data_IF_150527178746
#
_entry.id   IF_150527178746
#
_cell.length_a   1.000
_cell.length_b   1.000
_cell.length_c   1.000
_cell.angle_alpha   90.00
_cell.angle_beta   90.00
_cell.angle_gamma   90.00
#
_symmetry.space_group_name_H-M   'P 1'
#
loop_
_entity.id
_entity.type
_entity.pdbx_description
1 polymer ?
#
# COMPACT_ATOMS: atom_id res chain seq x y z
N UNK A 1 -8.57 18.78 9.21
CA UNK A 1 -9.01 17.98 10.01
C UNK A 1 -7.98 16.84 9.85
N UNK A 2 -8.25 16.05 8.41
CA UNK A 2 -7.63 14.61 7.90
C UNK A 2 -6.41 14.75 8.66
N UNK A 3 -5.24 15.64 8.76
CA UNK A 3 -3.35 15.22 9.01
C UNK A 3 -3.78 15.15 10.77
N UNK A 4 -4.58 15.87 11.02
CA UNK A 4 -4.87 16.06 12.99
C UNK A 4 -5.19 14.56 13.27
N UNK A 5 -6.64 14.33 12.41
CA UNK A 5 -7.53 12.78 13.11
C UNK A 5 -6.15 11.97 12.69
N UNK A 6 -5.28 12.20 11.58
CA UNK A 6 -4.17 10.75 11.18
C UNK A 6 -2.99 10.91 12.04
N UNK A 7 -2.64 11.82 12.61
CA UNK A 7 -1.48 12.03 13.69
C UNK A 7 -1.83 11.42 14.87
N UNK A 8 -3.10 12.26 15.36
CA UNK A 8 -3.49 11.36 16.70
C UNK A 8 -3.58 10.15 16.01
N UNK A 9 -4.27 9.55 15.40
CA UNK A 9 -4.23 7.88 15.19
C UNK A 9 -3.32 7.27 15.33
N UNK A 10 -2.28 8.05 14.22
CA UNK A 10 -1.12 7.10 14.37
C UNK A 10 0.12 7.22 15.60
N UNK A 11 0.12 7.98 16.50
CA UNK A 11 0.42 8.23 17.90
C UNK A 11 0.15 6.90 18.53
N UNK A 12 -1.45 6.93 18.62
CA UNK A 12 -1.91 6.17 19.26
C UNK A 12 -1.67 4.32 19.08
N UNK A 13 -1.59 4.30 17.40
CA UNK A 13 -1.21 3.38 17.06
C UNK A 13 0.34 2.84 17.09
N UNK A 14 0.68 3.78 17.74
CA UNK A 14 2.55 3.65 17.03
C UNK A 14 3.04 2.58 18.32
N UNK A 15 2.75 1.94 19.52
CA UNK A 15 3.31 1.36 19.91
C UNK A 15 3.08 -0.22 19.31
N UNK A 16 1.91 -0.57 18.74
CA UNK A 16 1.68 -1.67 18.46
C UNK A 16 2.52 -1.74 16.82
N UNK A 17 1.97 -0.46 16.34
CA UNK A 17 2.76 -0.38 14.55
C UNK A 17 5.21 -1.27 15.12
N UNK A 18 5.52 -0.51 15.84
CA UNK A 18 6.36 -0.73 16.58
C UNK A 18 6.69 -2.39 16.97
N UNK A 19 5.57 -3.00 17.73
CA UNK A 19 6.03 -4.47 17.96
C UNK A 19 5.78 -5.35 16.48
N UNK A 20 4.73 -4.79 15.58
CA UNK A 20 4.60 -5.20 14.16
C UNK A 20 6.14 -5.24 13.56
N UNK A 21 6.74 -3.52 13.49
CA UNK A 21 8.21 -4.01 12.96
C UNK A 21 8.93 -5.26 13.12
N UNK A 22 9.48 -5.10 14.85
CA UNK A 22 10.56 -5.58 15.36
C UNK A 22 9.99 -7.28 14.64
N UNK A 23 8.79 -7.50 14.93
CA UNK A 23 8.32 -8.94 14.12
C UNK A 23 8.39 -9.68 13.22
N UNK A 24 8.06 -8.14 12.08
CA UNK A 24 8.99 -8.27 10.66
C UNK A 24 10.04 -8.84 10.83
N UNK A 25 11.20 -8.03 11.69
CA UNK A 25 12.36 -7.73 11.49
C UNK A 25 12.86 -9.40 12.03
N UNK A 26 12.70 -9.58 13.24
CA UNK A 26 12.97 -10.97 13.59
C UNK A 26 13.00 -11.97 12.95
N UNK A 27 11.81 -12.15 11.95
CA UNK A 27 11.10 -13.02 11.28
C UNK A 27 12.03 -13.25 9.96
N UNK A 28 12.10 -12.12 9.20
CA UNK A 28 12.37 -12.14 8.07
C UNK A 28 14.01 -11.00 8.12
N UNK A 29 15.22 -11.51 7.10
CA UNK A 29 15.69 -10.23 6.80
C UNK A 29 15.33 -9.08 5.77
N UNK A 30 15.56 -7.89 5.92
CA UNK A 30 15.23 -6.76 4.79
C UNK A 30 14.13 -5.82 5.66
N UNK A 31 13.99 -5.03 4.96
CA UNK A 31 13.08 -3.72 4.98
C UNK A 31 11.76 -4.09 5.81
N UNK A 32 11.45 -3.32 6.75
CA UNK A 32 9.58 -3.33 7.26
C UNK A 32 8.84 -3.62 6.36
N UNK A 33 8.77 -2.11 5.44
CA UNK A 33 7.76 -1.88 4.47
C UNK A 33 8.49 -2.30 3.37
N UNK A 34 6.74 -2.56 2.51
CA UNK A 34 6.54 -2.80 1.35
C UNK A 34 5.89 -1.36 0.72
N UNK A 35 6.71 -1.42 -0.80
CA UNK A 35 6.11 -0.08 -1.18
C UNK A 35 5.73 -0.15 -2.93
N UNK A 36 4.37 0.41 -3.09
CA UNK A 36 3.90 -0.16 -4.57
C UNK A 36 3.43 1.06 -4.90
N UNK A 37 3.52 1.77 -6.50
CA UNK A 37 2.90 2.68 -7.01
C UNK A 37 1.54 2.55 -7.35
N UNK A 38 0.73 3.24 -7.10
CA UNK A 38 -0.35 3.97 -7.35
C UNK A 38 -1.37 5.06 -7.83
N UNK A 39 -2.18 4.81 -8.70
CA UNK A 39 -2.86 6.47 -9.37
C UNK A 39 -3.10 6.97 -8.36
N UNK A 40 -3.11 8.16 -8.50
CA UNK A 40 -3.87 9.11 -6.95
C UNK A 40 -5.16 9.22 -8.00
N UNK A 41 -5.86 10.38 -7.12
CA UNK A 41 -6.86 11.53 -7.24
C UNK A 41 -6.55 11.90 -8.81
N UNK A 42 -7.45 11.37 -9.48
CA UNK A 42 -7.27 12.23 -11.06
C UNK A 42 -8.35 13.15 -10.66
N UNK A 43 -8.02 14.42 -11.05
CA UNK A 43 -8.28 15.70 -10.97
C UNK A 43 -9.51 15.92 -11.98
N UNK A 44 -10.26 15.15 -11.93
CA UNK A 44 -11.42 15.36 -12.84
C UNK A 44 -12.46 16.70 -13.30
N UNK A 45 -11.99 17.26 -14.03
CA UNK A 45 -12.50 18.19 -14.57
C UNK A 45 -13.53 18.48 -15.23
N UNK A 46 -14.75 18.75 -14.69
CA UNK A 46 -16.11 18.31 -15.82
C UNK A 46 -16.19 19.18 -16.94
N UNK A 47 -16.21 18.03 -17.74
CA UNK A 47 -16.41 18.58 -18.98
C UNK A 47 -17.07 19.24 -19.49
N UNK A 48 -17.69 20.64 -20.44
CA UNK A 48 -18.33 21.36 -20.91
C UNK A 48 -19.87 21.22 -20.86
N UNK A 49 -19.86 19.95 -21.30
CA UNK A 49 -21.10 19.16 -21.50
C UNK A 49 -21.36 18.31 -20.29
N UNK A 50 -22.32 18.55 -19.28
CA UNK A 50 -23.33 17.76 -18.15
C UNK A 50 -23.85 16.39 -18.99
N UNK A 51 -24.04 16.16 -19.96
CA UNK A 51 -24.76 15.36 -20.15
C UNK A 51 -24.33 13.86 -21.02
N UNK A 52 -22.98 14.23 -21.03
CA UNK A 52 -21.75 12.93 -21.72
C UNK A 52 -20.97 12.70 -20.51
N UNK A 53 -21.35 11.18 -19.53
CA UNK A 53 -20.47 11.10 -18.27
C UNK A 53 -19.49 10.30 -18.94
N UNK A 54 -19.61 9.39 -20.00
CA UNK A 54 -18.19 9.49 -20.36
C UNK A 54 -16.85 9.80 -20.48
N UNK A 55 -15.72 9.10 -19.54
CA UNK A 55 -14.39 9.62 -19.49
C UNK A 55 -13.96 10.06 -21.02
N UNK A 56 -13.80 11.31 -20.87
CA UNK A 56 -12.81 11.61 -22.73
C UNK A 56 -11.46 11.86 -22.09
N UNK A 57 -11.04 12.28 -21.25
CA UNK A 57 -10.16 12.59 -20.80
C UNK A 57 -9.49 11.92 -19.27
N UNK A 58 -8.71 11.25 -19.42
CA UNK A 58 -7.80 10.54 -17.89
C UNK A 58 -7.03 11.24 -18.19
N UNK A 59 -6.79 12.72 -16.90
CA UNK A 59 -5.75 13.39 -16.56
C UNK A 59 -4.78 12.91 -15.95
N UNK A 60 -4.29 11.69 -15.89
CA UNK A 60 -3.55 11.20 -15.40
C UNK A 60 -3.35 10.78 -13.88
N UNK A 61 -3.85 10.96 -12.96
CA UNK A 61 -3.71 10.74 -11.73
C UNK A 61 -2.40 10.92 -10.99
N UNK A 62 -2.07 11.94 -10.59
CA UNK A 62 -0.89 12.06 -9.57
C UNK A 62 -0.16 10.36 -9.31
N UNK A 63 0.84 9.58 -9.74
CA UNK A 63 1.47 8.57 -9.19
C UNK A 63 1.61 9.10 -7.53
N UNK A 64 1.24 7.93 -6.73
CA UNK A 64 1.70 7.89 -4.96
C UNK A 64 1.88 6.80 -4.39
N UNK A 65 2.75 6.08 -3.86
CA UNK A 65 3.77 5.64 -3.28
C UNK A 65 2.76 4.87 -2.37
N UNK A 66 1.98 3.60 -1.61
CA UNK A 66 1.73 3.32 -0.50
C UNK A 66 2.95 2.55 0.09
N UNK A 67 2.78 2.87 1.43
CA UNK A 67 3.46 1.99 2.58
C UNK A 67 2.78 0.86 3.14
N UNK A 68 3.15 -0.72 3.03
CA UNK A 68 2.61 -1.17 3.96
C UNK A 68 3.18 -2.08 4.89
N UNK A 69 3.23 -2.83 5.75
CA UNK A 69 3.80 -3.52 6.42
C UNK A 69 4.02 -4.83 5.32
N UNK A 70 5.16 -5.22 5.34
CA UNK A 70 5.66 -6.44 4.86
C UNK A 70 5.25 -7.81 4.77
N UNK A 71 3.88 -8.55 4.78
CA UNK A 71 3.78 -9.82 4.88
C UNK A 71 4.57 -10.76 4.48
N UNK A 72 5.14 -10.47 3.08
CA UNK A 72 6.12 -11.68 1.96
C UNK A 72 7.49 -11.27 2.92
N UNK A 73 8.52 -12.38 2.24
CA UNK A 73 9.85 -12.22 2.05
C UNK A 73 10.36 -11.44 1.28
N UNK A 74 11.30 -10.92 1.61
CA UNK A 74 12.15 -9.57 1.00
C UNK A 74 12.39 -9.67 -0.85
N UNK A 75 12.56 -11.12 -1.63
CA UNK A 75 12.51 -11.31 -2.96
C UNK A 75 11.37 -11.96 -3.36
N UNK A 76 9.89 -11.98 -2.52
CA UNK A 76 8.75 -12.56 -3.28
C UNK A 76 8.52 -12.69 -4.86
N UNK A 77 8.36 -11.59 -4.96
CA UNK A 77 8.18 -11.45 -6.13
C UNK A 77 9.15 -10.93 -7.41
N UNK A 78 10.54 -11.25 -6.91
CA UNK A 78 11.93 -10.98 -7.85
C UNK A 78 11.57 -11.97 -9.10
N UNK A 79 11.17 -12.94 -9.32
CA UNK A 79 11.00 -13.80 -10.43
C UNK A 79 9.91 -13.68 -11.06
N UNK A 80 8.90 -13.43 -10.36
CA UNK A 80 7.42 -13.71 -10.65
C UNK A 80 6.67 -12.71 -11.35
N UNK A 81 6.70 -11.35 -10.95
CA UNK A 81 6.27 -10.19 -10.60
C UNK A 81 5.41 -10.16 -9.04
N UNK A 82 4.30 -9.24 -9.51
CA UNK A 82 2.97 -9.14 -8.85
C UNK A 82 1.89 -9.94 -9.07
N UNK A 83 1.86 -11.19 -8.16
CA UNK A 83 1.12 -12.72 -8.20
C UNK A 83 0.55 -12.75 -7.23
N UNK A 84 -1.57 -12.99 -7.59
CA UNK A 84 -2.11 -13.03 -6.67
C UNK A 84 -1.39 -13.92 -5.55
N UNK A 85 -1.62 -13.57 -3.74
CA UNK A 85 -1.16 -14.95 -3.12
C UNK A 85 -1.89 -15.87 -2.98
N UNK A 86 -1.39 -17.63 -3.02
CA UNK A 86 -2.60 -18.53 -2.83
C UNK A 86 -2.37 -18.84 -1.49
N UNK A 87 -4.01 -19.61 -1.09
CA UNK A 87 -4.13 -20.20 0.44
C UNK A 87 -2.58 -21.08 0.87
N UNK A 88 -1.74 -20.99 2.02
CA UNK A 88 -0.41 -21.21 1.97
C UNK A 88 0.60 -21.00 1.16
N UNK A 89 1.04 -20.13 0.69
CA UNK A 89 1.92 -19.49 0.22
C UNK A 89 3.05 -19.53 0.78
N UNK A 90 4.04 -19.89 0.11
CA UNK A 90 5.67 -20.19 0.78
C UNK A 90 6.02 -18.91 0.76
N UNK A 91 5.91 -17.70 0.52
CA UNK A 91 6.52 -16.41 0.04
C UNK A 91 6.19 -15.75 1.00
N UNK A 92 4.87 -16.48 2.07
CA UNK A 92 4.10 -15.16 3.65
C UNK A 92 5.08 -15.40 4.92
N UNK A 93 5.35 -14.36 5.28
CA UNK A 93 6.29 -14.75 6.81
C UNK A 93 5.47 -15.45 7.85
N UNK A 94 5.95 -16.04 9.03
CA UNK A 94 4.95 -16.24 9.57
C UNK A 94 4.41 -15.63 10.79
N UNK A 95 4.88 -14.31 10.60
CA UNK A 95 3.66 -13.33 11.15
C UNK A 95 2.66 -12.64 10.46
N UNK A 96 3.10 -12.80 8.84
CA UNK A 96 1.78 -12.35 7.72
C UNK A 96 0.83 -13.64 7.91
N UNK A 97 0.82 -14.83 8.40
CA UNK A 97 -0.14 -16.36 8.08
C UNK A 97 -1.32 -15.40 9.42
#
# INVERSE_FOLDING_TARGET
>A
MNVLIAGLALFVALPLLLLIAVAIKLTSRGRVFYTQERIGLDRRIPGADASNHHRTRDLGGRPFTIYKFRTMRENAEHESGAVWATQNDPRITPVGR
#
